data_IF_531258592822
#
_entry.id   IF_531258592822
#
_cell.length_a   1.000
_cell.length_b   1.000
_cell.length_c   1.000
_cell.angle_alpha   90.00
_cell.angle_beta   90.00
_cell.angle_gamma   90.00
#
_symmetry.space_group_name_H-M   'P 1'
#
loop_
_entity.id
_entity.type
_entity.pdbx_description
1 polymer ?
#
# COMPACT_ATOMS: atom_id res chain seq x y z
N UNK A 1 -28.38 37.01 42.36
CA UNK A 1 -28.77 35.91 42.96
C UNK A 1 -27.34 35.25 42.58
N UNK A 2 -26.57 35.41 43.33
CA UNK A 2 -25.41 34.35 43.01
C UNK A 2 -26.14 33.07 43.85
N UNK A 3 -25.67 32.01 42.92
CA UNK A 3 -25.43 30.70 43.53
C UNK A 3 -23.83 29.71 43.12
N UNK A 4 -23.17 29.74 44.30
CA UNK A 4 -22.12 29.42 44.00
C UNK A 4 -22.58 27.63 43.90
N UNK A 5 -21.54 27.00 42.93
CA UNK A 5 -21.73 25.61 42.92
C UNK A 5 -20.39 25.13 43.77
N UNK A 6 -20.46 24.18 44.66
CA UNK A 6 -19.54 23.46 45.47
C UNK A 6 -18.75 22.42 44.56
N UNK A 7 -17.69 22.70 44.67
CA UNK A 7 -16.59 21.24 44.05
C UNK A 7 -16.31 20.19 45.11
N UNK A 8 -16.78 19.28 44.93
CA UNK A 8 -16.47 18.08 44.98
C UNK A 8 -15.62 17.46 45.25
N UNK A 9 -14.28 17.29 45.56
CA UNK A 9 -12.92 16.96 45.07
C UNK A 9 -13.33 14.91 45.83
N UNK A 10 -13.15 14.05 44.81
CA UNK A 10 -12.86 12.65 45.76
C UNK A 10 -11.20 12.46 45.38
N UNK A 11 -10.19 12.63 46.42
CA UNK A 11 -9.40 11.78 45.87
C UNK A 11 -9.64 10.44 46.54
N UNK A 12 -8.99 9.53 45.12
CA UNK A 12 -8.58 8.44 45.40
C UNK A 12 -7.21 8.06 45.54
N UNK A 13 -6.45 7.14 46.37
CA UNK A 13 -4.70 6.89 46.71
C UNK A 13 -5.04 5.49 47.22
N UNK A 14 -3.58 5.18 46.49
CA UNK A 14 -2.93 3.27 46.27
C UNK A 14 -3.86 2.71 45.76
N UNK A 15 -3.43 1.12 45.28
CA UNK A 15 -2.07 0.49 45.63
C UNK A 15 -1.31 -0.09 44.34
N UNK A 16 0.24 0.12 44.90
CA UNK A 16 1.17 -0.73 43.47
C UNK A 16 1.15 -1.90 44.20
N UNK A 17 1.65 -2.94 43.10
CA UNK A 17 2.24 -4.11 43.25
C UNK A 17 2.97 -4.52 42.49
N UNK A 18 4.42 -4.56 43.04
CA UNK A 18 5.73 -5.21 43.00
C UNK A 18 5.94 -6.53 42.94
N UNK A 19 6.46 -7.18 41.77
CA UNK A 19 6.55 -8.80 41.38
C UNK A 19 7.24 -8.28 41.00
N UNK A 20 8.91 -9.04 41.51
CA UNK A 20 10.00 -9.37 40.89
C UNK A 20 10.26 -10.80 41.44
N UNK A 21 11.14 -11.46 40.37
CA UNK A 21 11.90 -12.82 40.14
C UNK A 21 12.35 -13.04 39.03
N UNK A 22 13.91 -12.75 39.35
CA UNK A 22 14.93 -13.74 39.85
C UNK A 22 15.07 -15.26 39.37
N UNK A 23 15.76 -15.94 39.31
CA UNK A 23 17.03 -15.77 37.90
C UNK A 23 16.83 -17.07 37.58
N UNK A 24 18.56 -17.35 36.73
CA UNK A 24 19.86 -17.09 36.41
C UNK A 24 20.64 -18.74 36.76
N UNK A 25 21.76 -17.96 35.88
CA UNK A 25 23.15 -18.95 35.89
C UNK A 25 23.57 -19.35 34.17
N UNK A 26 23.99 -19.14 33.41
CA UNK A 26 25.57 -18.74 33.36
C UNK A 26 26.66 -20.39 33.45
N UNK A 27 26.99 -21.04 32.44
CA UNK A 27 28.75 -20.61 31.61
C UNK A 27 29.02 -21.37 30.87
N UNK A 28 29.67 -21.34 30.75
CA UNK A 28 30.89 -20.95 29.30
C UNK A 28 31.62 -22.92 29.12
N UNK A 29 32.78 -22.96 28.61
CA UNK A 29 33.23 -23.35 27.57
C UNK A 29 34.12 -24.66 27.58
N UNK A 30 34.44 -25.68 26.61
CA UNK A 30 35.47 -26.30 26.30
C UNK A 30 35.56 -26.62 24.87
N UNK A 31 36.56 -26.46 23.94
CA UNK A 31 37.65 -26.72 23.89
C UNK A 31 38.05 -28.23 23.25
N UNK A 32 38.91 -27.93 21.98
CA UNK A 32 39.28 -29.02 21.00
C UNK A 32 39.80 -30.07 21.72
N UNK A 33 39.90 -31.33 21.62
CA UNK A 33 41.18 -31.71 20.49
C UNK A 33 41.41 -32.04 18.67
N UNK A 34 41.72 -31.90 18.34
CA UNK A 34 42.66 -33.03 17.38
C UNK A 34 42.88 -34.19 17.08
N UNK A 35 42.66 -35.20 16.20
CA UNK A 35 43.74 -35.87 16.31
C UNK A 35 43.71 -36.41 14.55
N UNK A 36 44.91 -36.37 13.69
CA UNK A 36 44.88 -37.17 12.06
C UNK A 36 45.91 -37.99 12.74
N UNK A 37 46.24 -38.57 11.95
CA UNK A 37 46.16 -39.28 10.43
C UNK A 37 46.42 -41.19 10.43
N UNK A 38 46.19 -41.53 9.20
CA UNK A 38 47.23 -42.26 8.57
C UNK A 38 46.92 -43.30 7.55
N UNK A 39 47.23 -43.40 6.01
CA UNK A 39 47.68 -44.47 5.41
C UNK A 39 46.70 -45.16 4.17
N UNK A 40 47.17 -45.11 3.46
CA UNK A 40 46.82 -46.78 2.43
C UNK A 40 45.73 -47.13 1.84
N UNK A 41 46.11 -47.11 0.21
CA UNK A 41 47.01 -47.73 -0.81
C UNK A 41 46.31 -48.06 -2.21
N UNK A 42 46.32 -47.75 -3.20
CA UNK A 42 46.36 -48.50 -4.04
C UNK A 42 46.73 -49.73 -4.31
N UNK A 43 46.20 -50.93 -5.41
CA UNK A 43 46.94 -50.13 -6.55
C UNK A 43 45.76 -50.44 -7.81
N UNK A 44 46.33 -49.67 -8.84
CA UNK A 44 45.86 -49.79 -10.62
C UNK A 44 46.44 -51.41 -10.80
N UNK A 45 45.46 -51.72 -12.38
CA UNK A 45 45.52 -52.99 -13.29
C UNK A 45 44.68 -52.53 -14.68
N UNK A 46 45.63 -52.30 -15.13
CA UNK A 46 45.96 -51.87 -16.45
C UNK A 46 46.16 -53.24 -17.26
N UNK A 47 44.80 -53.41 -18.59
CA UNK A 47 45.59 -54.34 -19.26
C UNK A 47 44.29 -54.12 -20.85
N UNK A 48 45.02 -54.32 -21.96
CA UNK A 48 45.09 -54.02 -23.22
C UNK A 48 44.59 -55.40 -23.95
N UNK A 49 44.09 -55.52 -25.08
CA UNK A 49 43.94 -56.35 -26.27
C UNK A 49 42.82 -56.44 -27.40
N UNK A 50 42.79 -55.89 -28.18
CA UNK A 50 42.00 -56.70 -29.28
C UNK A 50 42.30 -58.12 -30.18
N UNK A 51 41.96 -58.37 -31.00
CA UNK A 51 41.36 -57.56 -32.11
C UNK A 51 39.85 -58.73 -33.12
N UNK A 52 39.59 -57.88 -33.27
CA UNK A 52 39.08 -58.50 -35.09
C UNK A 52 37.73 -59.21 -35.22
N UNK A 53 36.78 -58.93 -35.78
CA UNK A 53 35.84 -59.66 -37.10
C UNK A 53 34.71 -58.90 -36.77
N UNK A 54 33.63 -59.24 -38.43
CA UNK A 54 32.60 -58.05 -38.70
C UNK A 54 31.60 -59.05 -38.61
N UNK A 55 30.38 -57.89 -39.10
CA UNK A 55 29.17 -58.09 -39.41
C UNK A 55 27.93 -57.08 -39.25
N UNK A 56 27.57 -56.62 -40.13
CA UNK A 56 25.80 -56.01 -40.03
C UNK A 56 25.39 -54.71 -40.08
N UNK A 57 24.77 -54.03 -40.45
CA UNK A 57 24.23 -53.18 -40.46
C UNK A 57 23.01 -52.96 -39.76
N UNK A 58 22.08 -51.99 -39.49
CA UNK A 58 21.07 -51.79 -38.29
C UNK A 58 20.37 -50.77 -37.78
N UNK A 59 19.70 -50.03 -38.56
CA UNK A 59 19.10 -48.49 -38.53
C UNK A 59 18.57 -48.64 -37.09
N UNK A 60 19.11 -48.14 -36.03
CA UNK A 60 18.61 -47.60 -34.89
C UNK A 60 18.50 -45.93 -34.77
N UNK A 61 17.44 -45.51 -35.00
CA UNK A 61 16.41 -44.07 -34.77
C UNK A 61 17.84 -43.55 -33.55
N UNK A 62 17.99 -42.14 -33.90
CA UNK A 62 18.69 -41.20 -32.89
C UNK A 62 17.57 -41.13 -32.07
N UNK A 63 17.65 -41.58 -30.49
CA UNK A 63 17.15 -40.93 -29.67
C UNK A 63 18.62 -40.01 -29.07
N UNK A 64 17.45 -38.56 -29.83
CA UNK A 64 18.20 -37.78 -29.44
C UNK A 64 17.39 -37.23 -27.62
N UNK A 65 18.95 -37.34 -26.54
CA UNK A 65 18.76 -37.41 -25.52
C UNK A 65 18.73 -35.93 -25.09
N UNK A 66 17.02 -35.67 -25.46
CA UNK A 66 16.71 -34.11 -24.86
C UNK A 66 17.39 -33.57 -23.47
N UNK A 67 18.73 -32.81 -23.93
CA UNK A 67 18.81 -32.37 -22.63
C UNK A 67 17.82 -31.27 -22.15
N UNK A 68 17.38 -31.52 -20.91
CA UNK A 68 16.50 -30.29 -20.47
C UNK A 68 16.96 -28.87 -20.74
N UNK A 69 16.31 -28.75 -21.38
CA UNK A 69 16.43 -27.29 -21.39
C UNK A 69 16.44 -26.21 -20.33
N UNK A 70 17.69 -26.61 -20.36
CA UNK A 70 18.61 -25.19 -18.92
C UNK A 70 18.19 -23.46 -19.79
N UNK A 71 16.84 -23.60 -19.06
CA UNK A 71 16.32 -22.02 -19.01
C UNK A 71 17.16 -21.61 -18.09
N UNK A 72 17.47 -20.68 -18.67
CA UNK A 72 18.48 -19.67 -17.49
C UNK A 72 17.41 -18.45 -16.83
N UNK A 73 16.97 -18.96 -16.05
CA UNK A 73 16.19 -18.12 -15.03
C UNK A 73 16.82 -17.07 -14.25
N UNK A 74 16.44 -16.26 -13.95
CA UNK A 74 16.71 -14.87 -13.73
C UNK A 74 15.68 -14.13 -12.53
N UNK A 75 15.70 -14.06 -11.79
CA UNK A 75 15.23 -13.68 -10.80
C UNK A 75 14.62 -11.74 -10.77
N UNK A 76 13.90 -10.93 -10.86
CA UNK A 76 13.63 -10.01 -11.08
C UNK A 76 12.55 -9.48 -9.66
N UNK A 77 12.46 -8.51 -8.89
CA UNK A 77 12.53 -8.15 -8.15
C UNK A 77 11.40 -7.11 -8.97
N UNK A 78 9.90 -7.35 -8.27
CA UNK A 78 8.47 -6.67 -9.07
C UNK A 78 8.40 -5.52 -7.44
N UNK A 79 8.21 -4.31 -7.92
CA UNK A 79 7.75 -3.32 -6.90
C UNK A 79 6.15 -3.31 -6.45
N UNK A 80 5.53 -2.80 -5.70
CA UNK A 80 4.49 -2.70 -5.22
C UNK A 80 4.27 -1.15 -5.95
N UNK A 81 3.03 -1.10 -6.15
CA UNK A 81 2.33 0.24 -6.87
C UNK A 81 2.85 1.03 -5.82
N UNK A 82 3.12 2.47 -6.14
CA UNK A 82 3.70 3.65 -5.55
C UNK A 82 2.59 4.45 -5.07
N UNK A 83 2.42 5.25 -4.02
CA UNK A 83 1.32 5.88 -3.32
C UNK A 83 1.07 7.20 -2.90
N UNK A 84 1.03 8.16 -3.94
CA UNK A 84 0.91 9.82 -2.43
C UNK A 84 -0.62 9.87 -2.27
N UNK A 85 -0.61 9.59 -1.18
CA UNK A 85 -1.96 10.09 -0.46
C UNK A 85 -2.40 11.81 0.46
N UNK A 86 -3.02 12.02 -0.58
CA UNK A 86 -3.31 13.69 -0.35
C UNK A 86 -4.42 13.43 0.61
N UNK A 87 -4.74 14.07 2.10
CA UNK A 87 -5.70 14.75 2.93
C UNK A 87 -6.18 16.00 2.24
N UNK A 88 -7.24 16.28 2.19
CA UNK A 88 -8.09 17.57 2.25
C UNK A 88 -8.69 17.55 3.09
N UNK A 89 -8.67 18.89 3.93
CA UNK A 89 -9.16 18.80 5.11
C UNK A 89 -10.51 19.89 5.35
N UNK A 90 -11.32 20.12 5.73
CA UNK A 90 -12.05 21.71 6.09
C UNK A 90 -11.89 21.64 6.81
N UNK A 91 -11.34 22.66 7.50
CA UNK A 91 -11.48 23.51 8.54
C UNK A 91 -11.91 24.51 9.19
N UNK A 92 -13.19 24.53 8.56
CA UNK A 92 -14.24 25.56 9.34
C UNK A 92 -14.59 25.22 10.12
N UNK A 93 -15.38 26.09 10.85
CA UNK A 93 -15.64 26.21 12.48
C UNK A 93 -16.02 25.19 12.94
N UNK A 94 -17.47 24.04 12.37
CA UNK A 94 -17.58 22.87 12.91
C UNK A 94 -16.88 21.88 12.92
N UNK A 95 -15.82 21.81 12.17
CA UNK A 95 -14.74 20.71 11.75
C UNK A 95 -13.21 20.91 13.20
N UNK A 96 -13.88 21.30 14.37
CA UNK A 96 -12.99 21.13 15.02
C UNK A 96 -12.76 19.73 16.05
N UNK A 97 -13.66 19.08 16.12
CA UNK A 97 -13.70 17.67 16.71
C UNK A 97 -12.76 16.52 16.13
N UNK A 98 -13.68 16.98 14.60
CA UNK A 98 -12.98 16.00 13.66
C UNK A 98 -11.33 16.32 13.12
N UNK A 99 -11.17 17.13 13.09
CA UNK A 99 -9.35 17.79 12.93
C UNK A 99 -8.54 16.88 13.83
N UNK A 100 -9.03 17.36 15.15
CA UNK A 100 -8.39 16.42 16.12
C UNK A 100 -8.36 15.28 16.05
N UNK A 101 -9.77 14.35 15.59
CA UNK A 101 -9.21 12.71 15.67
C UNK A 101 -8.55 12.39 13.97
N UNK A 102 -8.40 13.67 13.12
CA UNK A 102 -7.19 13.00 12.40
C UNK A 102 -6.11 13.29 13.10
N UNK A 103 -5.98 14.24 13.59
CA UNK A 103 -4.43 14.32 14.15
C UNK A 103 -4.16 13.11 15.04
N UNK A 104 -4.63 12.66 16.34
CA UNK A 104 -4.90 11.28 16.97
C UNK A 104 -4.72 9.96 16.00
N UNK A 105 -4.93 9.72 14.98
CA UNK A 105 -5.17 8.87 14.59
C UNK A 105 -4.12 8.88 12.84
N UNK A 106 -3.60 9.65 12.12
CA UNK A 106 -3.20 9.50 10.72
C UNK A 106 -1.48 8.93 11.03
N UNK A 107 -1.01 9.05 12.16
CA UNK A 107 0.24 8.12 12.27
C UNK A 107 0.14 6.62 12.02
N UNK A 108 -0.94 6.40 12.68
CA UNK A 108 -1.37 5.11 13.33
C UNK A 108 -2.08 4.45 11.44
N UNK A 109 -1.77 5.76 10.70
CA UNK A 109 -2.89 5.19 9.21
C UNK A 109 -1.53 5.00 8.53
N UNK A 110 -0.65 6.24 8.94
CA UNK A 110 0.63 6.32 7.91
C UNK A 110 1.25 4.85 8.15
N UNK A 111 1.52 4.37 9.48
CA UNK A 111 2.49 2.94 10.09
C UNK A 111 1.44 1.78 9.25
N UNK A 112 0.22 1.62 9.48
CA UNK A 112 -0.64 0.62 8.47
C UNK A 112 -0.19 0.23 6.79
N UNK A 113 -0.18 1.74 5.93
CA UNK A 113 -0.11 1.99 4.71
C UNK A 113 1.98 1.28 4.87
N UNK A 114 2.75 2.04 5.40
CA UNK A 114 4.15 1.27 5.73
C UNK A 114 4.07 0.05 5.93
N UNK A 115 3.99 -0.80 6.89
CA UNK A 115 3.35 -2.41 7.07
C UNK A 115 3.21 -3.01 5.76
N UNK A 116 2.53 -2.61 4.88
CA UNK A 116 1.79 -3.22 3.90
C UNK A 116 3.40 -3.20 2.45
N UNK A 117 4.35 -2.64 3.04
CA UNK A 117 5.52 -2.37 2.04
C UNK A 117 5.39 -1.28 0.53
N UNK A 118 3.88 -0.86 1.05
CA UNK A 118 3.21 0.23 -0.17
C UNK A 118 4.79 1.72 0.18
N UNK A 119 5.06 1.90 -0.79
CA UNK A 119 6.10 3.12 -1.15
C UNK A 119 4.99 4.10 -1.23
N UNK A 120 4.96 4.72 -0.09
CA UNK A 120 3.77 5.62 0.13
C UNK A 120 4.69 6.92 0.39
N UNK A 121 3.65 8.14 -0.14
CA UNK A 121 4.26 9.89 0.64
C UNK A 121 2.66 10.30 0.99
N UNK A 122 2.90 11.61 1.73
CA UNK A 122 1.27 12.18 2.71
C UNK A 122 1.64 13.21 2.41
N UNK A 123 0.66 14.15 1.80
CA UNK A 123 0.39 15.75 1.56
C UNK A 123 -0.86 15.79 2.50
N UNK A 124 -0.82 16.76 3.31
CA UNK A 124 -1.65 17.41 3.96
C UNK A 124 -2.13 19.02 2.92
N UNK A 125 -3.26 19.20 2.53
CA UNK A 125 -3.79 20.65 2.28
C UNK A 125 -4.88 20.70 3.21
N UNK A 126 -4.77 21.28 4.28
CA UNK A 126 -5.19 22.54 5.55
C UNK A 126 -4.25 23.73 5.93
N UNK A 127 -5.10 24.25 6.55
CA UNK A 127 -4.38 25.33 7.67
C UNK A 127 -3.61 24.95 8.76
N UNK A 128 -2.08 25.01 8.19
CA UNK A 128 -0.86 24.51 9.08
C UNK A 128 -0.84 25.17 10.52
N UNK A 129 -0.87 24.39 11.84
CA UNK A 129 -0.39 24.87 13.23
C UNK A 129 1.15 25.70 13.07
N UNK A 130 1.31 26.65 13.88
CA UNK A 130 2.58 27.42 14.01
C UNK A 130 3.16 26.41 15.10
N UNK A 131 2.70 25.79 15.83
CA UNK A 131 3.32 25.13 17.34
C UNK A 131 2.61 23.60 17.43
N UNK A 132 3.25 22.90 18.06
CA UNK A 132 2.58 21.44 18.09
C UNK A 132 1.55 21.82 19.39
N UNK A 133 1.31 22.83 19.88
CA UNK A 133 0.32 23.49 21.14
C UNK A 133 -0.69 24.20 20.18
N UNK A 134 -0.63 24.48 19.36
CA UNK A 134 -1.51 25.70 18.77
C UNK A 134 -2.91 25.12 18.16
N UNK A 135 -3.44 25.97 19.47
CA UNK A 135 -5.48 25.21 19.38
C UNK A 135 -6.18 26.09 18.03
N UNK A 136 -7.24 25.35 17.79
CA UNK A 136 -8.00 25.75 17.17
C UNK A 136 -8.13 25.31 15.66
N UNK A 137 -8.53 25.79 14.39
CA UNK A 137 -9.26 25.26 13.36
C UNK A 137 -7.94 24.69 12.13
N UNK A 138 -6.63 24.48 12.88
CA UNK A 138 -5.38 24.12 12.34
C UNK A 138 -4.96 22.52 12.69
N UNK A 139 -4.11 22.13 12.30
CA UNK A 139 -3.86 20.79 12.21
C UNK A 139 -1.89 20.86 12.38
N UNK A 140 -1.40 20.24 12.98
CA UNK A 140 0.11 20.26 13.49
C UNK A 140 0.11 18.37 13.40
N UNK A 141 0.39 17.59 12.83
CA UNK A 141 1.13 16.10 12.25
C UNK A 141 2.20 16.46 13.55
N UNK A 142 2.75 15.01 13.88
CA UNK A 142 4.20 14.65 14.82
C UNK A 142 4.70 13.85 13.97
N UNK A 143 5.68 13.19 14.32
CA UNK A 143 6.21 12.26 14.57
C UNK A 143 5.87 11.13 14.20
N UNK A 144 5.46 9.30 13.66
CA UNK A 144 6.52 9.51 12.80
C UNK A 144 6.57 9.37 11.17
N UNK A 145 5.25 10.55 10.95
CA UNK A 145 5.10 10.51 9.73
C UNK A 145 5.71 12.09 9.41
N UNK A 146 5.47 13.01 10.44
CA UNK A 146 5.88 14.19 10.17
C UNK A 146 7.08 15.00 11.12
N UNK A 147 8.18 15.85 10.47
CA UNK A 147 8.97 16.30 11.76
C UNK A 147 8.75 16.97 12.75
N UNK A 148 9.50 17.31 14.11
CA UNK A 148 9.54 18.18 14.47
C UNK A 148 8.44 19.43 14.65
N UNK A 149 7.77 19.46 15.64
CA UNK A 149 6.82 20.95 15.76
C UNK A 149 6.45 21.40 14.29
N UNK A 150 5.58 20.67 13.69
CA UNK A 150 4.75 20.54 12.55
C UNK A 150 5.53 21.06 11.41
N UNK A 151 6.53 20.27 11.27
CA UNK A 151 7.79 20.80 10.37
C UNK A 151 7.20 19.08 8.77
N UNK A 152 7.75 19.67 8.05
CA UNK A 152 7.63 18.56 6.92
C UNK A 152 8.54 17.35 6.75
N UNK A 153 8.79 16.20 6.56
CA UNK A 153 9.20 15.22 6.72
C UNK A 153 10.04 14.63 5.13
N UNK A 154 10.08 14.96 4.51
CA UNK A 154 10.37 15.48 2.88
C UNK A 154 11.31 13.98 3.24
N UNK A 155 11.12 12.78 1.93
CA UNK A 155 10.43 12.72 1.10
C UNK A 155 8.85 12.43 1.40
N UNK A 156 8.77 11.81 2.83
CA UNK A 156 7.32 11.11 3.17
C UNK A 156 6.06 12.16 3.41
N UNK A 157 6.15 13.37 4.15
CA UNK A 157 5.08 14.00 4.24
C UNK A 157 5.47 15.68 4.06
N UNK A 158 4.49 16.32 3.12
CA UNK A 158 4.63 17.72 3.17
C UNK A 158 3.39 18.21 3.78
N UNK A 159 3.01 19.70 4.19
CA UNK A 159 1.94 19.92 4.40
C UNK A 159 2.02 21.49 3.46
N UNK A 160 0.87 21.15 2.87
CA UNK A 160 0.46 23.18 2.34
C UNK A 160 0.07 23.55 3.31
N UNK A 161 -0.05 24.56 3.55
CA UNK A 161 -0.49 25.49 4.63
C UNK A 161 -1.82 26.58 3.55
N UNK A 162 -2.65 25.92 3.36
CA UNK A 162 -4.08 26.42 3.02
C UNK A 162 -5.27 26.20 3.62
N UNK A 163 -6.12 27.60 3.61
CA UNK A 163 -7.18 27.09 4.58
C UNK A 163 -8.39 26.46 3.18
N UNK A 164 -9.17 25.58 4.38
CA UNK A 164 -10.07 24.78 3.33
C UNK A 164 -11.40 25.00 3.97
N UNK A 165 -12.40 25.59 2.97
CA UNK A 165 -13.52 26.04 4.06
C UNK A 165 -14.67 25.13 3.42
N UNK A 166 -15.75 25.00 4.01
CA UNK A 166 -16.70 24.27 4.32
C UNK A 166 -17.27 23.82 2.47
N UNK A 167 -17.34 24.54 1.57
CA UNK A 167 -17.71 24.04 0.27
C UNK A 167 -16.56 24.08 -0.92
N UNK A 168 -15.27 24.12 -0.51
CA UNK A 168 -14.67 24.89 -1.82
C UNK A 168 -13.28 23.69 -2.02
N UNK A 169 -13.25 22.54 -1.20
CA UNK A 169 -12.15 21.83 -1.68
C UNK A 169 -11.50 21.31 -2.73
N UNK A 170 -12.67 20.82 -3.30
CA UNK A 170 -12.12 20.26 -4.53
C UNK A 170 -12.00 21.32 -5.83
N UNK A 171 -12.15 22.41 -5.27
CA UNK A 171 -11.91 24.16 -5.83
C UNK A 171 -10.19 24.24 -5.47
N UNK A 172 -10.03 24.27 -4.19
CA UNK A 172 -8.18 24.18 -3.79
C UNK A 172 -7.62 23.08 -4.08
N UNK A 173 -7.78 21.49 -4.41
CA UNK A 173 -7.18 20.84 -4.72
C UNK A 173 -6.86 21.36 -6.28
N UNK A 174 -7.71 21.77 -7.25
CA UNK A 174 -7.38 22.30 -8.60
C UNK A 174 -6.78 23.20 -8.55
N UNK A 175 -6.89 24.17 -7.85
CA UNK A 175 -6.57 25.72 -8.24
C UNK A 175 -5.40 25.63 -7.50
N UNK A 176 -5.02 24.87 -6.37
CA UNK A 176 -3.60 24.89 -5.75
C UNK A 176 -2.55 23.65 -6.58
N UNK A 177 -3.01 23.05 -7.27
CA UNK A 177 -2.05 21.87 -7.77
C UNK A 177 -0.98 22.32 -8.69
N UNK A 178 -0.76 23.27 -9.41
CA UNK A 178 -0.05 24.11 -10.05
C UNK A 178 0.02 25.57 -9.70
N UNK A 179 -0.21 25.72 -9.13
CA UNK A 179 -0.10 27.24 -8.51
C UNK A 179 0.80 28.02 -8.43
N UNK A 180 1.11 29.32 -9.36
CA UNK A 180 2.30 30.14 -8.95
C UNK A 180 2.95 30.43 -7.74
N UNK A 181 2.61 30.14 -6.65
CA UNK A 181 2.64 30.21 -5.46
C UNK A 181 3.13 28.78 -5.40
N UNK A 182 4.60 28.54 -5.08
CA UNK A 182 5.24 27.48 -4.94
C UNK A 182 5.12 26.77 -3.82
N UNK A 183 4.82 27.48 -2.07
CA UNK A 183 4.15 27.27 -1.17
C UNK A 183 2.79 26.39 -1.57
N UNK A 184 2.20 26.90 -2.54
CA UNK A 184 0.94 25.92 -2.85
C UNK A 184 0.74 25.19 -3.58
N UNK A 185 1.89 25.03 -4.65
CA UNK A 185 1.95 24.32 -6.12
C UNK A 185 2.08 22.47 -5.12
N UNK A 186 1.19 21.62 -4.97
CA UNK A 186 1.34 20.38 -4.36
C UNK A 186 2.21 19.43 -5.51
N UNK A 187 1.74 19.87 -6.71
CA UNK A 187 2.11 18.70 -7.41
C UNK A 187 3.85 18.87 -8.07
N UNK A 188 4.08 19.54 -7.33
CA UNK A 188 5.92 19.57 -6.90
C UNK A 188 6.18 18.41 -6.21
N UNK A 189 4.79 17.34 -4.90
CA UNK A 189 5.95 16.58 -4.34
C UNK A 189 5.01 15.32 -4.52
N UNK A 190 4.24 15.43 -6.15
CA UNK A 190 3.79 14.12 -6.89
C UNK A 190 4.37 13.36 -7.40
N UNK A 191 4.55 11.66 -7.77
CA UNK A 191 5.63 11.36 -8.67
C UNK A 191 4.52 10.52 -9.73
N UNK A 192 4.64 10.93 -11.38
CA UNK A 192 4.47 10.21 -12.04
C UNK A 192 3.94 8.66 -12.09
N UNK A 193 4.90 8.08 -11.50
CA UNK A 193 3.96 6.50 -11.30
C UNK A 193 3.49 6.28 -9.90
N UNK A 194 3.09 6.91 -9.08
CA UNK A 194 2.35 6.42 -7.54
C UNK A 194 0.63 7.60 -8.44
N UNK A 195 -0.44 6.26 -7.62
CA UNK A 195 -1.39 6.30 -7.83
C UNK A 195 -1.53 7.70 -6.66
N UNK A 196 -2.51 8.00 -7.01
CA UNK A 196 -2.68 9.57 -6.36
C UNK A 196 -4.28 8.98 -5.30
N UNK A 197 -3.91 9.14 -4.50
CA UNK A 197 -5.51 8.78 -3.36
C UNK A 197 -5.61 10.19 -2.25
N UNK A 198 -7.15 10.52 -2.40
CA UNK A 198 -7.34 11.25 -2.12
C UNK A 198 -8.21 11.09 -0.48
N UNK A 199 -7.67 12.07 0.36
CA UNK A 199 -8.96 11.62 1.58
C UNK A 199 -9.61 12.91 2.21
N UNK A 200 -10.28 13.06 1.10
CA UNK A 200 -11.70 14.52 1.83
C UNK A 200 -12.17 13.97 3.02
N UNK A 201 -12.14 15.30 4.21
CA UNK A 201 -12.27 15.12 5.42
C UNK A 201 -13.52 16.38 5.52
N UNK A 202 -14.87 16.53 5.49
CA UNK A 202 -15.35 17.31 5.82
C UNK A 202 -17.02 17.63 5.94
N UNK A 203 -17.36 17.87 6.85
CA UNK A 203 -19.00 18.30 7.32
C UNK A 203 -20.26 18.80 6.53
N UNK A 204 -19.83 18.97 5.00
CA UNK A 204 -20.30 20.07 4.18
C UNK A 204 -20.04 19.22 2.53
N UNK A 205 -20.42 20.25 1.78
CA UNK A 205 -20.74 19.57 0.43
C UNK A 205 -19.91 20.91 -0.25
N UNK A 206 -19.01 20.09 -1.61
CA UNK A 206 -18.51 20.83 -2.47
C UNK A 206 -19.51 21.72 -3.28
N UNK A 207 -19.16 23.09 -3.55
CA UNK A 207 -19.94 23.90 -4.69
C UNK A 207 -19.25 23.27 -5.83
N UNK A 208 -18.16 22.74 -5.98
CA UNK A 208 -17.73 22.10 -7.54
C UNK A 208 -18.68 20.54 -7.82
N UNK A 209 -19.03 20.76 -8.82
CA UNK A 209 -19.89 19.46 -9.29
C UNK A 209 -18.70 18.12 -9.44
N UNK A 210 -19.51 16.95 -8.62
CA UNK A 210 -17.91 16.09 -9.02
C UNK A 210 -17.60 15.85 -10.64
N UNK A 211 -18.42 16.07 -11.39
CA UNK A 211 -17.60 15.42 -12.60
C UNK A 211 -17.32 16.41 -13.51
N UNK A 212 -17.32 17.72 -12.86
CA UNK A 212 -16.44 18.98 -13.28
C UNK A 212 -15.12 18.98 -12.66
N UNK A 213 -15.07 18.41 -11.62
CA UNK A 213 -14.02 17.92 -10.88
C UNK A 213 -13.04 17.16 -11.61
N UNK A 214 -13.34 15.83 -11.74
CA UNK A 214 -12.63 14.66 -12.18
C UNK A 214 -12.35 15.28 -13.48
N UNK A 215 -13.29 15.70 -14.76
CA UNK A 215 -12.84 15.93 -15.68
C UNK A 215 -11.74 17.09 -15.64
N UNK A 216 -12.00 18.25 -14.51
CA UNK A 216 -10.58 19.34 -14.87
C UNK A 216 -9.28 18.29 -14.08
N UNK A 217 -9.36 17.35 -12.99
CA UNK A 217 -8.68 16.61 -12.36
C UNK A 217 -7.31 15.92 -13.53
N UNK A 218 -8.12 15.27 -14.18
CA UNK A 218 -7.85 14.44 -15.65
C UNK A 218 -7.26 15.30 -16.79
N UNK A 219 -7.28 16.31 -16.69
CA UNK A 219 -6.64 16.91 -17.61
C UNK A 219 -5.66 18.20 -17.46
N UNK A 220 -5.00 17.60 -15.56
CA UNK A 220 -4.16 18.27 -15.46
C UNK A 220 -2.92 17.97 -16.08
N UNK A 221 -1.73 18.82 -15.93
CA UNK A 221 -0.81 18.48 -16.45
C UNK A 221 0.46 18.15 -15.59
N UNK A 222 1.73 17.39 -15.67
CA UNK A 222 1.70 16.62 -16.95
C UNK A 222 0.46 15.70 -17.35
N UNK A 223 0.50 15.49 -18.67
CA UNK A 223 -0.71 14.53 -19.21
C UNK A 223 -0.71 13.45 -18.65
N UNK A 224 -1.24 12.09 -17.73
CA UNK A 224 -1.62 10.83 -17.05
C UNK A 224 -1.05 10.82 -15.94
N UNK A 225 -0.85 12.05 -15.33
CA UNK A 225 -0.82 11.91 -13.71
C UNK A 225 -1.73 11.59 -12.80
N UNK A 226 -2.87 11.68 -13.04
CA UNK A 226 -4.18 10.92 -12.70
C UNK A 226 -4.66 10.12 -13.53
N UNK A 227 -4.46 9.68 -14.81
CA UNK A 227 -4.74 8.73 -15.73
C UNK A 227 -5.81 9.25 -17.06
N UNK A 228 -6.96 8.62 -17.22
CA UNK A 228 -7.71 8.82 -18.01
C UNK A 228 -9.31 8.26 -17.51
N UNK A 229 -10.52 8.98 -18.37
CA UNK A 229 -11.61 8.52 -17.58
C UNK A 229 -12.07 7.15 -17.89
N UNK A 230 -11.34 6.74 -18.27
CA UNK A 230 -11.33 5.15 -18.65
C UNK A 230 -10.86 4.65 -17.01
N UNK A 231 -9.38 5.07 -17.02
CA UNK A 231 -8.39 4.08 -16.47
C UNK A 231 -7.82 5.02 -15.31
N UNK A 232 -8.40 5.64 -14.41
CA UNK A 232 -8.37 6.43 -13.68
C UNK A 232 -7.04 6.17 -12.55
N UNK A 233 -6.08 7.12 -12.77
CA UNK A 233 -5.23 6.96 -11.77
C UNK A 233 -5.31 7.39 -10.36
N UNK A 234 -6.52 7.88 -9.85
CA UNK A 234 -6.50 8.25 -8.43
C UNK A 234 -8.00 7.75 -7.93
N UNK A 235 -8.11 7.66 -6.60
CA UNK A 235 -8.73 6.79 -5.94
C UNK A 235 -9.13 8.15 -4.72
N UNK A 236 -10.38 8.55 -4.70
CA UNK A 236 -11.29 8.90 -3.91
C UNK A 236 -11.51 8.67 -2.56
N UNK A 237 -11.26 8.80 -1.85
CA UNK A 237 -11.82 8.23 0.03
C UNK A 237 -12.54 9.80 0.32
N UNK A 238 -13.84 9.39 0.62
CA UNK A 238 -14.80 10.54 1.60
C UNK A 238 -15.13 10.33 3.12
N UNK A 239 -14.66 11.15 4.08
CA UNK A 239 -15.20 11.23 5.32
C UNK A 239 -15.88 12.32 5.17
N UNK A 240 -17.28 12.14 5.18
CA UNK A 240 -18.21 12.83 5.06
C UNK A 240 -19.16 12.96 5.91
N UNK A 241 -20.12 13.91 6.30
CA UNK A 241 -21.65 14.08 6.94
C UNK A 241 -22.71 13.01 7.03
N UNK A 242 -22.36 11.94 5.75
CA UNK A 242 -23.21 10.63 5.46
C UNK A 242 -23.52 10.08 6.99
N UNK A 243 -24.69 9.59 7.12
CA UNK A 243 -25.37 8.70 8.30
C UNK A 243 -25.35 7.09 7.97
N UNK A 244 -24.31 6.29 8.78
CA UNK A 244 -24.18 5.14 8.90
C UNK A 244 -25.48 4.55 8.92
N UNK A 245 -24.91 3.56 7.26
CA UNK A 245 -26.29 2.02 8.05
C UNK A 245 -27.36 3.06 6.95
N UNK A 246 -27.06 4.02 6.11
CA UNK A 246 -27.79 4.88 5.21
C UNK A 246 -27.36 4.70 3.94
N UNK A 247 -28.27 4.92 2.62
CA UNK A 247 -28.11 4.91 1.31
C UNK A 247 -26.54 5.90 0.71
N UNK A 248 -25.94 5.60 -0.04
CA UNK A 248 -24.84 6.56 -0.13
C UNK A 248 -25.41 7.74 -1.18
N UNK A 249 -24.63 9.07 -1.11
CA UNK A 249 -25.58 9.57 -2.19
C UNK A 249 -26.71 10.15 -1.38
N UNK A 250 -27.77 9.50 -1.51
CA UNK A 250 -29.40 9.92 -1.23
C UNK A 250 -29.69 9.92 -0.17
N UNK A 251 -28.62 9.58 0.88
CA UNK A 251 -29.26 9.17 2.42
C UNK A 251 -29.05 10.40 3.25
N UNK A 252 -29.75 10.52 4.26
CA UNK A 252 -29.57 11.91 5.42
C UNK A 252 -28.14 12.29 5.65
N UNK A 253 -27.95 13.29 6.07
CA UNK A 253 -27.16 13.74 6.84
C UNK A 253 -26.82 13.77 8.58
N UNK A 254 -26.11 13.23 9.06
CA UNK A 254 -25.97 12.84 10.23
C UNK A 254 -26.26 13.99 11.06
N UNK A 255 -26.42 14.26 12.49
CA UNK A 255 -26.88 15.32 13.24
C UNK A 255 -25.57 16.21 13.89
N UNK A 256 -24.72 16.23 13.44
CA UNK A 256 -23.74 16.66 13.73
C UNK A 256 -22.85 16.90 12.58
N UNK A 257 -23.15 17.03 11.29
CA UNK A 257 -22.87 17.53 10.43
C UNK A 257 -23.65 18.88 9.46
N UNK A 258 -22.91 19.59 8.87
CA UNK A 258 -23.87 20.76 7.87
C UNK A 258 -24.66 19.88 6.50
N UNK A 259 -23.96 19.26 5.92
CA UNK A 259 -24.48 18.06 4.66
C UNK A 259 -24.23 16.88 4.74
N UNK A 260 -24.63 15.84 3.57
CA UNK A 260 -24.37 14.62 3.65
C UNK A 260 -23.07 14.21 2.64
N UNK A 261 -22.24 15.65 1.82
CA UNK A 261 -21.41 15.37 1.34
C UNK A 261 -21.53 14.83 -0.13
N UNK A 262 -22.52 14.97 -0.68
CA UNK A 262 -23.02 13.44 -1.59
C UNK A 262 -21.72 14.03 -3.13
N UNK A 263 -21.19 15.28 -3.06
CA UNK A 263 -20.56 15.33 -4.55
C UNK A 263 -19.02 13.93 -3.82
N UNK A 264 -18.84 14.57 -3.02
CA UNK A 264 -17.42 13.72 -2.52
C UNK A 264 -18.26 11.79 -2.68
N UNK A 265 -19.43 11.94 -2.16
CA UNK A 265 -19.60 10.12 -2.16
C UNK A 265 -19.40 9.63 -3.85
N UNK A 266 -20.16 10.85 -4.74
CA UNK A 266 -19.98 10.30 -5.76
C UNK A 266 -18.94 10.22 -6.37
N UNK A 267 -17.53 10.75 -6.45
CA UNK A 267 -16.10 10.82 -6.79
C UNK A 267 -16.16 9.14 -5.91
N UNK A 268 -15.88 9.07 -4.57
CA UNK A 268 -15.81 7.92 -3.95
C UNK A 268 -16.21 6.94 -5.16
N UNK A 269 -17.26 6.60 -5.42
CA UNK A 269 -18.40 5.52 -5.66
C UNK A 269 -17.62 5.79 -7.60
N UNK A 270 -17.17 6.63 -8.19
CA UNK A 270 -16.72 6.82 -9.07
C UNK A 270 -15.12 5.85 -9.36
N UNK A 271 -14.05 6.16 -7.99
CA UNK A 271 -13.08 5.61 -8.20
C UNK A 271 -13.22 4.78 -7.46
N UNK A 272 -14.11 3.70 -6.86
CA UNK A 272 -14.21 2.76 -5.93
C UNK A 272 -13.28 2.54 -4.64
N UNK A 273 -13.52 4.13 -4.24
CA UNK A 273 -13.18 4.52 -2.79
C UNK A 273 -13.76 4.42 -1.90
N UNK A 274 -13.42 4.30 -0.40
CA UNK A 274 -14.63 4.16 0.94
C UNK A 274 -15.49 5.62 0.84
N UNK A 275 -16.30 5.18 1.81
CA UNK A 275 -16.90 6.13 2.07
C UNK A 275 -17.17 5.79 3.28
N UNK A 276 -16.72 6.66 4.69
CA UNK A 276 -17.23 6.46 5.79
C UNK A 276 -17.45 8.22 6.40
N UNK A 277 -17.91 8.37 7.59
CA UNK A 277 -18.63 9.57 8.48
C UNK A 277 -18.08 10.15 9.32
N UNK A 278 -18.10 11.20 9.13
CA UNK A 278 -17.56 12.26 9.89
C UNK A 278 -18.21 12.04 11.70
N UNK A 279 -19.57 11.71 11.64
CA UNK A 279 -20.09 11.87 13.04
C UNK A 279 -19.82 10.82 13.69
N UNK A 280 -18.72 9.79 13.71
CA UNK A 280 -17.79 8.98 14.44
C UNK A 280 -17.12 9.79 15.27
N UNK A 281 -17.19 9.54 16.54
CA UNK A 281 -16.64 9.85 17.91
C UNK A 281 -14.71 9.41 17.71
N UNK A 282 -14.73 8.56 17.21
CA UNK A 282 -13.43 7.95 17.08
C UNK A 282 -13.24 7.99 15.67
N UNK A 283 -12.08 7.92 15.55
CA UNK A 283 -11.50 7.66 13.39
C UNK A 283 -10.77 6.81 13.65
N UNK A 284 -10.24 6.00 14.55
CA UNK A 284 -9.29 4.70 14.62
C UNK A 284 -9.80 3.95 13.48
N UNK A 285 -10.96 3.88 13.49
CA UNK A 285 -11.81 2.43 12.52
C UNK A 285 -11.93 3.62 10.75
N UNK A 286 -12.13 4.35 10.96
CA UNK A 286 -12.43 5.27 9.66
C UNK A 286 -11.13 5.44 9.05
N UNK A 287 -9.68 5.64 9.24
CA UNK A 287 -8.61 5.75 8.89
C UNK A 287 -7.85 4.23 8.75
N UNK A 288 -8.41 3.47 9.41
CA UNK A 288 -8.07 2.18 9.45
C UNK A 288 -8.90 1.25 8.38
N UNK A 289 -10.20 1.45 7.75
CA UNK A 289 -10.82 1.07 6.69
C UNK A 289 -10.21 1.75 5.38
N UNK A 290 -9.61 2.90 5.61
CA UNK A 290 -9.36 3.49 4.48
C UNK A 290 -7.75 3.06 4.00
N UNK A 291 -7.11 2.85 4.81
CA UNK A 291 -5.72 2.64 5.28
C UNK A 291 -5.89 1.00 4.45
N UNK A 292 -6.98 -0.10 5.33
CA UNK A 292 -7.01 -1.27 4.35
C UNK A 292 -7.00 -1.23 2.86
N UNK A 293 -8.65 -0.18 2.31
CA UNK A 293 -9.01 -0.38 1.11
C UNK A 293 -7.91 0.44 0.31
N UNK A 294 -6.90 0.82 0.53
CA UNK A 294 -6.12 1.54 -0.07
C UNK A 294 -4.99 0.42 -0.52
N UNK A 295 -4.49 -0.51 0.82
CA UNK A 295 -3.64 -1.33 0.53
C UNK A 295 -4.56 -2.57 -0.10
N UNK A 296 -5.57 -2.89 -0.17
CA UNK A 296 -5.85 -4.15 -0.65
C UNK A 296 -6.17 -3.88 -2.37
N UNK A 297 -6.46 -2.79 -2.73
CA UNK A 297 -6.61 -2.22 -3.73
C UNK A 297 -5.10 -2.17 -4.30
N UNK A 298 -3.73 -1.22 -3.92
CA UNK A 298 -2.86 -1.20 -4.66
C UNK A 298 -1.29 -1.86 -3.95
N UNK A 299 -1.50 -2.17 -3.03
CA UNK A 299 -0.38 -3.72 -2.53
C UNK A 299 -0.39 -4.80 -3.25
N UNK A 300 -1.64 -5.17 -3.95
CA UNK A 300 -1.65 -5.85 -4.93
C UNK A 300 -1.32 -6.10 -6.46
N UNK A 301 -1.14 -4.78 -6.72
CA UNK A 301 -0.98 -4.33 -8.17
C UNK A 301 0.75 -4.42 -7.89
N UNK A 302 1.57 -4.96 -8.94
CA UNK A 302 3.23 -5.08 -8.85
C UNK A 302 3.58 -4.28 -10.07
N UNK A 303 4.65 -3.96 -10.34
CA UNK A 303 5.31 -3.80 -11.56
C UNK A 303 5.50 -5.04 -12.36
N UNK A 304 5.09 -4.78 -14.23
CA UNK A 304 6.43 -6.20 -14.87
C UNK A 304 7.57 -5.24 -14.87
N UNK A 305 8.27 -6.38 -14.92
CA UNK A 305 9.96 -6.28 -14.80
C UNK A 305 9.72 -6.21 -16.95
N UNK A 306 11.15 -4.76 -16.69
CA UNK A 306 11.19 -4.55 -18.43
C UNK A 306 12.01 -5.65 -19.24
N UNK A 307 12.19 -6.68 -18.64
CA UNK A 307 12.80 -8.19 -19.08
C UNK A 307 11.67 -9.28 -19.52
N UNK A 308 11.04 -9.13 -18.30
CA UNK A 308 9.19 -9.68 -18.10
C UNK A 308 8.92 -9.09 -19.50
N UNK A 309 8.17 -8.31 -19.76
CA UNK A 309 7.49 -7.17 -20.74
C UNK A 309 7.57 -8.10 -22.34
N UNK A 310 8.66 -8.15 -22.45
CA UNK A 310 9.22 -8.33 -23.93
C UNK A 310 8.47 -10.27 -24.25
N UNK A 311 8.33 -10.97 -23.70
CA UNK A 311 7.81 -12.48 -23.47
C UNK A 311 6.97 -12.40 -22.42
N UNK A 312 5.54 -11.76 -22.42
CA UNK A 312 4.68 -12.28 -20.93
C UNK A 312 4.11 -13.64 -21.13
N UNK A 313 4.82 -14.71 -21.70
CA UNK A 313 4.59 -16.22 -21.28
C UNK A 313 5.90 -16.66 -20.69
N UNK A 314 6.80 -16.12 -20.06
CA UNK A 314 8.01 -16.32 -19.73
C UNK A 314 8.59 -15.93 -18.28
N UNK A 315 6.43 -15.69 -17.99
CA UNK A 315 7.04 -14.75 -16.33
C UNK A 315 6.33 -15.71 -15.81
N UNK A 316 7.00 -16.28 -14.20
CA UNK A 316 6.12 -17.02 -13.54
C UNK A 316 6.74 -15.90 -12.02
N UNK A 317 5.49 -15.99 -11.13
CA UNK A 317 5.67 -15.11 -9.63
C UNK A 317 5.55 -16.00 -8.68
N UNK A 318 6.86 -16.09 -7.52
CA UNK A 318 7.08 -16.02 -6.46
C UNK A 318 6.73 -15.23 -5.43
N UNK A 319 6.70 -16.02 -4.02
CA UNK A 319 6.48 -15.57 -2.61
C UNK A 319 7.08 -15.90 -1.41
N UNK A 320 7.61 -15.35 -1.40
CA UNK A 320 8.33 -15.89 -0.20
C UNK A 320 8.39 -14.93 1.21
N UNK A 321 7.69 -16.11 2.01
CA UNK A 321 7.55 -15.61 3.61
C UNK A 321 8.17 -15.58 4.43
N UNK A 322 8.35 -14.90 5.62
CA UNK A 322 9.25 -14.73 6.43
C UNK A 322 9.68 -16.10 7.36
N UNK A 323 10.58 -16.75 7.18
CA UNK A 323 11.13 -18.06 7.30
C UNK A 323 10.71 -18.77 6.68
N UNK A 324 10.04 -18.78 5.25
CA UNK A 324 9.19 -19.95 4.64
C UNK A 324 10.53 -20.10 3.38
N UNK A 325 10.12 -20.93 2.66
CA UNK A 325 10.82 -21.20 1.34
C UNK A 325 9.99 -20.44 0.31
N UNK A 326 10.74 -20.03 -0.68
CA UNK A 326 10.06 -19.73 -2.37
C UNK A 326 8.84 -20.26 -2.46
N UNK A 327 7.54 -19.70 -2.65
CA UNK A 327 6.40 -20.75 -3.65
C UNK A 327 5.89 -20.16 -4.57
N UNK A 328 5.77 -20.71 -5.72
CA UNK A 328 5.16 -20.63 -7.00
C UNK A 328 4.02 -20.33 -6.66
N UNK A 329 3.38 -19.03 -7.72
CA UNK A 329 2.33 -18.58 -7.54
C UNK A 329 1.50 -19.54 -8.90
N UNK A 330 0.12 -19.59 -9.38
CA UNK A 330 -0.66 -19.86 -10.35
C UNK A 330 -0.61 -18.48 -11.36
N UNK A 331 -0.47 -19.06 -12.53
CA UNK A 331 -1.09 -17.67 -13.31
C UNK A 331 -2.08 -18.48 -13.82
N UNK A 332 -3.31 -17.60 -13.40
CA UNK A 332 -4.76 -17.39 -13.96
C UNK A 332 -5.15 -16.39 -15.35
N UNK A 333 -5.65 -16.81 -16.30
CA UNK A 333 -5.94 -15.48 -17.38
C UNK A 333 -6.78 -14.13 -17.01
N UNK A 334 -7.38 -14.26 -15.56
CA UNK A 334 -8.13 -13.07 -15.18
C UNK A 334 -8.13 -13.54 -13.52
N UNK A 335 -9.13 -12.26 -13.34
CA UNK A 335 -9.67 -12.27 -12.21
C UNK A 335 -10.66 -13.43 -11.76
N UNK A 336 -11.46 -13.83 -12.76
CA UNK A 336 -12.77 -14.99 -12.33
C UNK A 336 -12.09 -16.13 -12.03
N UNK A 337 -11.06 -16.26 -12.52
CA UNK A 337 -10.38 -17.59 -11.91
C UNK A 337 -9.83 -17.78 -10.56
N UNK A 338 -9.77 -16.81 -9.96
CA UNK A 338 -9.14 -16.14 -8.62
C UNK A 338 -9.90 -17.33 -7.39
N UNK A 339 -11.10 -17.62 -7.67
CA UNK A 339 -12.11 -18.12 -6.89
C UNK A 339 -11.11 -19.56 -6.62
N UNK A 340 -11.31 -20.06 -8.00
CA UNK A 340 -10.28 -21.48 -7.84
C UNK A 340 -9.42 -22.13 -7.64
N UNK A 341 -8.54 -20.67 -7.94
CA UNK A 341 -6.93 -20.62 -7.91
C UNK A 341 -7.02 -19.54 -6.03
N UNK A 342 -6.82 -19.91 -4.97
CA UNK A 342 -6.28 -19.04 -4.23
C UNK A 342 -5.10 -18.14 -4.13
N UNK A 343 -4.16 -18.74 -4.74
CA UNK A 343 -3.13 -19.05 -4.39
C UNK A 343 -2.04 -18.15 -6.03
N UNK A 344 -3.13 -17.36 -6.66
CA UNK A 344 -2.75 -17.00 -8.15
C UNK A 344 -2.32 -15.82 -8.28
N UNK A 345 -2.10 -15.08 -9.44
CA UNK A 345 -1.83 -14.12 -10.22
C UNK A 345 -2.09 -13.77 -11.64
N UNK A 346 -2.27 -13.17 -12.34
CA UNK A 346 -3.10 -12.24 -13.68
C UNK A 346 -2.03 -11.17 -14.16
N UNK A 347 -2.39 -11.05 -15.51
CA UNK A 347 -1.84 -9.72 -15.83
C UNK A 347 -2.98 -8.93 -16.26
N UNK A 348 -2.83 -7.55 -16.27
CA UNK A 348 -4.20 -6.72 -16.41
C UNK A 348 -4.24 -6.49 -18.24
N UNK A 349 -3.25 -7.01 -18.93
CA UNK A 349 -3.75 -7.30 -20.35
C UNK A 349 -3.11 -8.49 -20.76
N UNK A 350 -3.02 -9.48 -21.11
CA UNK A 350 -2.68 -10.81 -21.80
C UNK A 350 -1.66 -10.41 -22.98
N UNK A 351 -1.63 -9.81 -23.19
CA UNK A 351 -0.83 -9.32 -24.54
C UNK A 351 0.38 -8.24 -24.52
N UNK A 352 -0.58 -7.58 -24.22
CA UNK A 352 0.60 -5.87 -23.59
C UNK A 352 0.48 -5.80 -21.54
N UNK A 353 0.83 -6.72 -21.19
CA UNK A 353 0.94 -6.63 -19.63
C UNK A 353 1.71 -5.43 -19.25
N UNK A 354 1.04 -4.21 -18.09
CA UNK A 354 1.69 -2.99 -17.89
C UNK A 354 2.23 -3.43 -16.37
N UNK A 355 0.99 -4.43 -15.66
CA UNK A 355 0.83 -4.88 -14.42
C UNK A 355 0.51 -6.34 -14.25
N UNK A 356 0.69 -7.05 -12.86
CA UNK A 356 0.76 -8.02 -12.60
C UNK A 356 -0.30 -7.92 -11.38
N UNK A 357 -1.26 -8.77 -11.06
CA UNK A 357 -2.33 -8.55 -10.07
C UNK A 357 -2.28 -9.40 -9.11
N UNK A 358 -2.20 -9.33 -7.81
CA UNK A 358 -2.47 -11.17 -7.22
C UNK A 358 -3.98 -11.03 -6.77
N UNK A 359 -4.09 -12.39 -6.62
CA UNK A 359 -5.64 -12.68 -6.19
C UNK A 359 -5.90 -12.07 -5.10
N UNK A 360 -6.86 -11.35 -4.85
CA UNK A 360 -7.42 -10.72 -3.19
C UNK A 360 -7.18 -11.95 -2.33
N UNK A 361 -7.30 -13.19 -2.30
CA UNK A 361 -7.05 -13.78 -1.44
C UNK A 361 -5.64 -14.49 -0.87
N UNK A 362 -5.03 -14.28 -1.84
CA UNK A 362 -3.10 -14.19 -1.69
C UNK A 362 -2.74 -13.14 -1.57
N UNK A 363 -3.48 -12.49 -2.08
CA UNK A 363 -2.85 -10.69 -1.85
C UNK A 363 -3.38 -10.16 -0.45
N UNK A 364 -4.11 -10.59 0.08
CA UNK A 364 -4.54 -10.30 1.96
C UNK A 364 -3.55 -11.30 2.70
N UNK A 365 -2.99 -12.48 2.24
CA UNK A 365 -1.87 -13.26 3.22
C UNK A 365 -1.36 -12.61 2.87
N UNK A 366 0.00 -12.06 1.78
CA UNK A 366 1.10 -11.54 1.52
C UNK A 366 0.82 -9.71 2.18
N UNK A 367 -0.02 -9.38 2.34
CA UNK A 367 -0.37 -8.17 3.11
C UNK A 367 -0.08 -7.89 4.62
N UNK A 368 -0.42 -9.18 5.15
CA UNK A 368 -0.45 -9.06 6.51
C UNK A 368 0.61 -10.02 7.19
N UNK A 369 1.44 -10.89 6.25
CA UNK A 369 2.48 -10.84 6.67
C UNK A 369 4.14 -9.95 5.88
N UNK A 370 4.26 -9.27 7.22
CA UNK A 370 5.69 -7.97 7.04
C UNK A 370 6.62 -8.69 6.77
N UNK A 371 7.49 -8.52 5.29
CA UNK A 371 8.62 -8.71 5.16
C UNK A 371 8.55 -9.59 4.07
N UNK A 372 7.50 -10.35 3.96
CA UNK A 372 6.95 -10.89 2.11
C UNK A 372 7.52 -10.28 1.00
N UNK A 373 8.33 -11.14 0.41
CA UNK A 373 9.27 -11.06 -0.79
C UNK A 373 8.10 -11.51 -2.12
N UNK A 374 7.71 -10.70 -3.09
CA UNK A 374 6.94 -11.19 -4.57
C UNK A 374 7.97 -11.00 -5.44
N UNK A 375 8.44 -12.10 -6.29
CA UNK A 375 9.33 -11.91 -7.27
C UNK A 375 9.42 -12.24 -8.69
N UNK A 376 9.38 -11.78 -9.55
CA UNK A 376 9.19 -12.25 -11.17
C UNK A 376 10.20 -13.11 -11.56
N UNK A 377 9.67 -13.96 -11.85
CA UNK A 377 11.07 -15.50 -12.62
C UNK A 377 10.75 -15.57 -13.65
N UNK A 378 11.66 -14.60 -14.56
CA UNK A 378 11.82 -14.47 -16.07
C UNK A 378 12.92 -15.40 -16.77
N UNK A 379 12.37 -16.11 -18.16
CA UNK A 379 13.66 -16.70 -19.09
C UNK A 379 13.11 -18.58 -18.89
N UNK A 380 12.20 -18.59 -18.23
CA UNK A 380 11.93 -19.99 -18.51
C UNK A 380 10.19 -19.95 -18.63
N UNK A 381 9.47 -21.07 -19.44
CA UNK A 381 8.44 -21.09 -19.99
C UNK A 381 7.56 -21.26 -18.94
N UNK A 382 6.94 -20.26 -18.12
CA UNK A 382 5.65 -20.52 -17.31
C UNK A 382 5.00 -21.31 -18.05
N UNK A 383 4.36 -22.40 -16.21
CA UNK A 383 3.05 -22.54 -17.02
C UNK A 383 2.32 -22.20 -17.24
N UNK A 384 1.13 -23.05 -18.49
CA UNK A 384 0.28 -22.00 -18.89
C UNK A 384 -0.70 -21.69 -18.26
N UNK A 385 -1.41 -20.24 -18.61
CA UNK A 385 -2.56 -19.86 -17.35
C UNK A 385 -3.62 -21.04 -17.46
N UNK A 386 -4.24 -21.22 -15.97
CA UNK A 386 -5.41 -22.12 -15.93
C UNK A 386 -6.59 -20.86 -15.62
#
# INVERSE_FOLDING_TARGET
MRRARLFVTVAFASAALVGAACGGSSDAPNAFPTDTPDSGGGPSGTSTGGPNGPFGGGDAAGLSDAKPDGCASSVAQVERAKVDIIFVIDNSGSMTEEMRQIKLNVNQFAAKIGMSGLDYRVIFIVTKASSSTQTGNVICVGAPLAGANCADNPPLFWHINQSVGSTNSLQLILSTYDSPNAALAWNKHLRMDAYKVFVEVTDDQSSLAHTTFDTQLLAKAPAGMFGTAANRRYIFHTIAGWTPGTAFVTGAKCSTSENNGSQYQQLSQLTKGIIDSVCKTDYSGVLDNIAKGTVDRLACELSVPQQAASDPTTVAVQATFPGAAPQLLVRVTDESKCAANPNAWYYDDNLAPKKILLCADFCSKVNAAAGTKIEAVVGCKAADPR
#
